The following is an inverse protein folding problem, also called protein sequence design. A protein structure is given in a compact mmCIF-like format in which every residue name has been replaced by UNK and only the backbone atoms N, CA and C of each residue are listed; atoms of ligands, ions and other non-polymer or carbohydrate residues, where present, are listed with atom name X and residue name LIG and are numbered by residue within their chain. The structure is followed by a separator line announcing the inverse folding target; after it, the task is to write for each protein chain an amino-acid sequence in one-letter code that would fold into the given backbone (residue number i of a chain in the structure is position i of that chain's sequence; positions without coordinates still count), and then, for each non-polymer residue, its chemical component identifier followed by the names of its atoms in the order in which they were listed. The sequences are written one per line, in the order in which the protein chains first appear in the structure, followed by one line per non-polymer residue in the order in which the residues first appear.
data_IF_107730708714
#
_entry.id   IF_107730708714
#
_cell.length_a   1.000
_cell.length_b   1.000
_cell.length_c   1.000
_cell.angle_alpha   90.00
_cell.angle_beta   90.00
_cell.angle_gamma   90.00
#
_symmetry.space_group_name_H-M   'P 1'
#
loop_
_entity.id
_entity.type
_entity.pdbx_description
1 polymer ?
#
# COMPACT_ATOMS: atom_id res chain seq x y z
N UNK A 1 5.51 48.58 9.62
CA UNK A 1 6.63 47.91 9.64
C UNK A 1 6.24 47.41 8.38
N UNK A 2 5.45 46.53 7.85
CA UNK A 2 4.79 45.89 6.50
C UNK A 2 5.13 47.02 5.08
N UNK A 3 4.44 48.10 5.64
CA UNK A 3 4.67 48.83 4.42
C UNK A 3 5.56 49.57 3.97
N UNK A 4 6.91 49.83 5.52
CA UNK A 4 8.00 50.79 4.83
C UNK A 4 9.05 49.27 4.38
N UNK A 5 8.87 48.21 4.88
CA UNK A 5 9.62 47.11 4.16
C UNK A 5 9.36 46.63 2.82
N UNK A 6 8.22 46.85 2.43
CA UNK A 6 7.73 46.95 0.77
C UNK A 6 8.17 48.34 -0.06
N UNK A 7 8.23 49.58 0.71
CA UNK A 7 8.91 50.42 0.27
C UNK A 7 10.05 50.60 -0.18
N UNK A 8 11.00 49.73 0.67
CA UNK A 8 12.55 49.51 0.48
C UNK A 8 12.46 48.33 -0.26
N UNK A 9 11.61 47.53 -0.93
CA UNK A 9 12.09 46.41 -2.06
C UNK A 9 12.24 45.13 -1.30
N UNK A 10 12.19 44.66 0.13
CA UNK A 10 13.12 43.73 0.99
C UNK A 10 11.90 42.34 0.86
N UNK A 11 12.49 41.62 0.24
CA UNK A 11 11.33 40.69 0.82
C UNK A 11 11.42 40.09 2.04
N UNK A 12 10.06 39.99 2.96
CA UNK A 12 10.13 39.52 4.27
C UNK A 12 9.60 38.52 4.27
N UNK A 13 10.01 37.16 5.38
CA UNK A 13 9.03 36.03 5.90
C UNK A 13 9.25 36.97 7.17
N UNK A 14 7.75 36.25 8.04
CA UNK A 14 7.21 36.92 8.54
C UNK A 14 6.69 35.29 9.85
N UNK A 15 6.93 34.77 10.90
CA UNK A 15 6.06 33.61 11.36
C UNK A 15 5.14 34.45 12.38
N UNK A 16 4.00 33.61 12.88
CA UNK A 16 3.27 33.86 13.70
C UNK A 16 2.88 32.69 14.16
N UNK A 17 2.71 32.63 15.93
CA UNK A 17 1.88 31.31 16.35
C UNK A 17 0.32 31.89 15.94
N UNK A 18 -0.65 30.75 15.83
CA UNK A 18 -2.19 30.16 16.28
C UNK A 18 -2.45 29.83 17.61
N UNK A 19 -3.41 30.09 18.20
CA UNK A 19 -4.08 29.93 19.17
C UNK A 19 -4.73 28.49 19.36
N UNK A 20 -5.27 28.72 18.03
CA UNK A 20 -6.21 27.27 17.64
C UNK A 20 -6.00 26.05 15.91
N UNK A 21 -5.82 25.50 16.10
CA UNK A 21 -5.06 24.62 15.02
C UNK A 21 -6.42 24.89 13.53
N UNK A 22 -7.15 25.17 13.88
CA UNK A 22 -8.80 26.03 12.76
C UNK A 22 -9.17 27.20 13.02
N UNK A 23 -8.63 27.76 14.40
CA UNK A 23 -9.25 29.27 14.37
C UNK A 23 -9.03 30.31 13.34
N UNK A 24 -8.62 31.21 14.14
CA UNK A 24 -8.01 32.63 12.79
C UNK A 24 -7.05 32.59 12.65
N UNK A 25 -6.10 33.12 11.68
CA UNK A 25 -5.10 32.61 10.55
C UNK A 25 -3.81 33.47 11.87
N UNK A 26 -4.19 34.40 13.00
CA UNK A 26 -2.91 34.44 13.33
C UNK A 26 -3.91 35.73 14.58
N UNK A 27 -3.23 35.84 15.40
CA UNK A 27 -3.84 36.45 16.95
C UNK A 27 -4.55 37.97 16.86
N UNK A 28 -4.06 38.39 15.74
CA UNK A 28 -4.99 39.67 15.74
C UNK A 28 -5.52 39.85 14.45
N UNK A 29 -5.66 39.13 13.71
CA UNK A 29 -6.57 38.39 12.67
C UNK A 29 -6.38 39.78 11.56
N UNK A 30 -4.94 40.76 11.07
CA UNK A 30 -4.87 41.47 10.50
C UNK A 30 -3.46 41.09 9.93
N UNK A 31 -2.81 40.09 9.98
CA UNK A 31 -1.57 39.56 9.33
C UNK A 31 -1.53 39.72 8.18
N UNK A 32 -3.12 38.37 7.58
CA UNK A 32 -3.38 37.94 6.36
C UNK A 32 -3.48 39.03 5.83
N UNK A 33 -4.10 39.88 6.21
CA UNK A 33 -4.58 41.31 4.87
C UNK A 33 -3.85 41.89 4.06
N UNK A 34 -2.17 42.07 5.08
CA UNK A 34 -0.31 42.84 4.84
C UNK A 34 0.12 42.44 4.10
N UNK A 35 -0.15 40.84 4.56
CA UNK A 35 1.13 40.42 3.57
C UNK A 35 0.61 39.55 2.09
N UNK A 36 1.23 39.34 1.56
CA UNK A 36 1.07 38.69 0.07
C UNK A 36 1.12 37.44 -0.20
N UNK A 37 1.79 36.46 1.07
CA UNK A 37 1.54 35.50 0.25
C UNK A 37 1.10 34.66 2.35
N UNK A 38 0.17 33.75 2.44
CA UNK A 38 0.04 33.13 3.63
C UNK A 38 -0.17 31.93 3.04
N UNK A 39 0.72 31.59 4.17
CA UNK A 39 1.48 29.35 4.57
C UNK A 39 0.63 29.57 5.36
N UNK A 40 -0.14 28.29 5.62
CA UNK A 40 -0.44 27.68 7.11
C UNK A 40 0.08 26.34 7.47
N UNK A 41 0.83 26.22 8.66
CA UNK A 41 1.16 24.94 8.92
C UNK A 41 1.01 24.43 9.96
N UNK A 42 -0.04 23.10 10.16
CA UNK A 42 -0.51 22.79 11.10
C UNK A 42 -0.17 21.54 11.58
N UNK A 43 -0.34 20.58 12.81
CA UNK A 43 0.18 20.04 13.52
C UNK A 43 -0.91 18.97 14.45
N UNK A 44 -1.49 18.62 13.35
CA UNK A 44 -3.11 17.98 14.37
C UNK A 44 -3.11 16.70 14.86
N UNK A 45 -3.33 16.56 15.93
CA UNK A 45 -3.68 15.00 16.60
C UNK A 45 -4.67 14.17 15.86
N UNK A 46 -4.41 13.55 14.77
CA UNK A 46 -5.52 12.75 14.30
C UNK A 46 -5.16 11.42 14.70
N UNK A 47 -6.40 10.60 15.28
CA UNK A 47 -6.61 9.06 15.58
C UNK A 47 -5.11 8.57 16.81
N UNK A 48 -4.88 9.76 17.68
CA UNK A 48 -3.77 9.57 18.22
C UNK A 48 -2.04 9.68 17.94
N UNK A 49 -2.76 10.27 16.71
CA UNK A 49 -1.04 10.63 16.01
C UNK A 49 -0.82 12.04 15.62
N UNK A 50 0.05 12.64 15.52
CA UNK A 50 0.60 14.10 14.85
C UNK A 50 0.38 14.11 13.67
N UNK A 51 -0.42 14.76 13.02
CA UNK A 51 0.09 14.90 11.18
C UNK A 51 0.39 15.91 10.94
N UNK A 52 1.45 16.25 9.95
CA UNK A 52 1.92 17.80 9.86
C UNK A 52 0.94 17.77 8.18
N UNK A 53 0.54 19.35 8.19
CA UNK A 53 0.26 19.73 7.39
C UNK A 53 -0.21 20.80 6.78
N UNK A 54 0.28 21.61 5.34
CA UNK A 54 1.04 23.13 4.53
C UNK A 54 0.05 23.32 3.99
N UNK A 55 -1.36 24.68 3.74
CA UNK A 55 -2.03 24.93 3.18
C UNK A 55 -1.43 26.30 3.14
N UNK A 56 -1.41 26.96 1.62
CA UNK A 56 -1.35 28.32 0.70
C UNK A 56 -2.71 28.65 0.58
N UNK A 57 -3.42 29.35 2.09
CA UNK A 57 -4.20 30.30 2.12
C UNK A 57 -4.48 31.14 0.96
N UNK A 58 -3.40 32.31 0.52
CA UNK A 58 -2.94 33.03 -0.06
C UNK A 58 -1.82 33.13 -0.98
N UNK A 59 -2.04 33.29 -2.10
CA UNK A 59 -0.34 33.86 -3.09
C UNK A 59 -1.27 34.85 -4.35
N UNK A 60 -0.44 36.07 -4.02
CA UNK A 60 -1.08 37.08 -4.92
C UNK A 60 -0.25 36.98 -6.50
N UNK A 61 -0.90 37.39 -7.32
CA UNK A 61 -0.24 37.45 -8.48
C UNK A 61 -0.27 36.23 -9.28
N UNK A 62 -0.54 34.91 -9.01
CA UNK A 62 -0.09 33.47 -9.40
C UNK A 62 -1.41 32.64 -9.04
N UNK A 63 -1.20 31.78 -9.50
CA UNK A 63 -2.82 30.48 -9.13
C UNK A 63 -1.45 29.57 -7.75
N UNK A 64 -2.38 29.00 -6.93
CA UNK A 64 -1.70 28.10 -6.58
C UNK A 64 -2.74 26.68 -6.09
N UNK A 65 -2.58 25.59 -5.90
CA UNK A 65 -2.65 24.39 -5.21
C UNK A 65 -3.95 24.39 -4.08
N UNK A 66 -5.35 24.61 -4.27
CA UNK A 66 -6.20 24.91 -3.13
C UNK A 66 -6.08 23.36 -2.16
N UNK A 67 -6.16 23.94 -0.97
CA UNK A 67 -6.50 22.45 0.02
C UNK A 67 -5.15 22.00 1.14
N UNK A 68 -5.16 21.36 2.15
CA UNK A 68 -4.42 20.85 3.00
C UNK A 68 -3.56 19.78 2.59
N UNK A 69 -2.17 20.01 2.54
CA UNK A 69 -1.39 18.79 2.01
C UNK A 69 -0.63 18.02 3.21
N UNK A 70 -0.10 17.32 3.41
CA UNK A 70 0.76 16.41 4.40
C UNK A 70 1.93 16.83 4.04
N UNK A 71 2.82 16.74 4.89
CA UNK A 71 4.57 16.75 5.04
C UNK A 71 5.10 16.15 6.01
N UNK A 72 6.12 15.54 5.77
CA UNK A 72 7.51 14.97 6.84
C UNK A 72 8.79 16.21 6.80
N UNK A 73 9.39 16.11 8.22
CA UNK A 73 10.64 16.78 7.80
C UNK A 73 11.69 15.48 7.76
N UNK A 74 12.27 15.89 7.28
CA UNK A 74 13.78 14.53 7.25
C UNK A 74 15.12 15.40 7.18
N UNK A 75 15.88 15.13 7.43
CA UNK A 75 17.14 15.43 6.99
C UNK A 75 17.42 16.17 6.18
N UNK A 76 16.48 15.99 4.72
CA UNK A 76 16.88 17.05 3.46
C UNK A 76 15.92 17.92 3.84
N UNK A 77 15.41 18.07 5.21
CA UNK A 77 13.94 19.14 4.73
C UNK A 77 12.91 18.64 4.66
N UNK A 78 11.68 19.45 4.50
CA UNK A 78 10.11 19.32 4.03
C UNK A 78 9.79 18.68 2.99
N UNK A 79 9.31 17.75 2.93
CA UNK A 79 8.77 16.92 1.88
C UNK A 79 7.45 17.12 1.89
N UNK A 80 6.91 17.65 0.69
CA UNK A 80 5.15 17.74 0.57
C UNK A 80 4.75 16.69 -0.42
N UNK A 81 3.44 16.16 0.30
CA UNK A 81 2.83 14.92 -0.94
C UNK A 81 1.79 15.25 -1.50
N UNK A 82 1.60 16.48 -2.53
CA UNK A 82 0.60 16.97 -3.05
C UNK A 82 -0.11 16.04 -4.35
N UNK A 83 -0.71 15.37 -4.17
CA UNK A 83 -1.58 13.95 -4.67
C UNK A 83 -2.52 14.65 -5.58
N UNK A 84 -2.79 16.10 -5.17
CA UNK A 84 -4.04 16.68 -6.48
C UNK A 84 -2.82 17.41 -8.27
N UNK A 85 -1.53 16.96 -7.58
CA UNK A 85 -0.36 17.13 -8.91
C UNK A 85 0.31 15.97 -9.51
N UNK A 86 -0.22 14.69 -9.07
CA UNK A 86 0.05 13.64 -9.88
C UNK A 86 -0.78 13.95 -11.02
N UNK A 87 0.20 13.87 -12.31
CA UNK A 87 -1.01 13.54 -13.55
C UNK A 87 -0.52 12.23 -13.97
N UNK A 88 -1.87 11.56 -14.26
CA UNK A 88 -1.59 10.28 -15.22
C UNK A 88 -1.08 10.48 -16.10
N UNK A 89 0.09 10.61 -16.32
CA UNK A 89 1.36 10.58 -17.54
C UNK A 89 1.57 9.50 -17.60
N UNK A 90 1.59 8.12 -17.03
CA UNK A 90 2.39 7.22 -17.21
C UNK A 90 1.71 6.49 -18.82
N UNK A 91 3.13 5.88 -19.24
CA UNK A 91 3.30 5.13 -20.31
C UNK A 91 3.03 3.76 -19.72
N UNK A 92 2.09 3.29 -20.45
CA UNK A 92 1.94 1.52 -20.49
C UNK A 92 2.65 0.76 -21.57
N UNK A 93 3.11 -0.42 -21.00
CA UNK A 93 3.65 -1.53 -21.50
C UNK A 93 2.93 -2.90 -21.73
N UNK A 94 2.98 -2.99 -22.36
CA UNK A 94 2.62 -4.20 -23.31
C UNK A 94 3.61 -5.72 -23.14
N UNK A 95 4.12 -5.25 -22.13
CA UNK A 95 5.23 -6.61 -21.73
C UNK A 95 4.75 -7.57 -20.86
N UNK A 96 4.42 -8.49 -20.53
CA UNK A 96 4.05 -9.36 -19.87
C UNK A 96 5.38 -10.10 -18.65
N UNK A 97 5.18 -9.51 -17.42
CA UNK A 97 5.78 -10.16 -16.43
C UNK A 97 4.74 -11.31 -16.18
N UNK A 98 5.75 -12.75 -15.62
CA UNK A 98 5.41 -13.51 -14.86
C UNK A 98 4.67 -13.36 -13.17
N UNK A 99 3.87 -13.78 -12.55
CA UNK A 99 3.55 -14.47 -11.20
C UNK A 99 4.42 -15.31 -10.49
N UNK A 100 5.33 -16.18 -11.17
CA UNK A 100 6.04 -17.06 -10.60
C UNK A 100 5.16 -18.49 -10.23
N UNK A 101 3.48 -17.96 -10.85
CA UNK A 101 2.92 -19.09 -10.62
C UNK A 101 1.84 -19.18 -12.21
N UNK A 102 2.41 -20.57 -12.51
CA UNK A 102 1.84 -21.10 -13.95
C UNK A 102 0.52 -20.41 -14.18
N UNK A 103 -0.69 -20.93 -13.58
CA UNK A 103 -1.37 -20.98 -13.54
C UNK A 103 -2.20 -19.75 -13.53
N UNK A 104 -1.73 -19.10 -12.91
CA UNK A 104 -2.42 -17.38 -12.45
C UNK A 104 -1.75 -16.72 -13.68
N UNK A 105 -0.74 -16.82 -14.09
CA UNK A 105 -0.22 -16.28 -15.63
C UNK A 105 -0.73 -16.67 -16.62
N UNK A 106 -1.70 -17.87 -16.63
CA UNK A 106 -2.87 -17.91 -17.52
C UNK A 106 -3.86 -17.68 -17.19
N UNK A 107 -4.25 -17.50 -15.79
CA UNK A 107 -5.75 -16.53 -15.71
C UNK A 107 -5.67 -15.57 -16.10
N UNK A 108 -4.51 -14.87 -16.24
CA UNK A 108 -4.04 -13.30 -16.91
C UNK A 108 -3.96 -12.97 -18.08
N UNK A 109 -3.83 -14.76 -18.87
CA UNK A 109 -3.45 -14.26 -20.35
C UNK A 109 -1.87 -13.92 -20.54
N UNK A 110 -1.31 -14.88 -19.99
CA UNK A 110 0.11 -14.78 -19.89
C UNK A 110 1.13 -13.95 -18.88
N UNK A 111 0.42 -13.92 -17.49
CA UNK A 111 0.80 -12.56 -16.34
C UNK A 111 0.77 -11.74 -16.50
N UNK A 112 1.28 -10.89 -15.63
CA UNK A 112 0.87 -9.36 -15.51
C UNK A 112 1.33 -8.50 -16.43
N UNK A 113 0.76 -7.28 -16.51
CA UNK A 113 2.02 -6.11 -17.60
C UNK A 113 3.02 -5.66 -16.79
N UNK A 114 4.10 -4.97 -17.20
CA UNK A 114 4.84 -4.67 -16.43
C UNK A 114 4.36 -3.26 -15.93
N UNK A 115 4.44 -2.41 -14.91
CA UNK A 115 4.22 -1.55 -14.14
C UNK A 115 2.69 -1.29 -13.76
N UNK A 116 1.97 -2.30 -13.84
CA UNK A 116 0.78 -2.81 -13.49
C UNK A 116 0.95 -2.74 -11.78
N UNK A 117 -0.44 -2.68 -11.08
CA UNK A 117 -0.91 -2.67 -9.75
C UNK A 117 -1.78 -4.26 -9.52
N UNK A 118 -1.24 -4.68 -8.83
CA UNK A 118 -1.75 -6.21 -8.39
C UNK A 118 -2.30 -6.26 -7.13
N UNK A 119 -3.17 -6.14 -6.81
CA UNK A 119 -4.05 -6.57 -5.59
C UNK A 119 -4.61 -7.80 -5.14
N UNK A 120 -4.25 -8.21 -3.81
CA UNK A 120 -4.77 -9.63 -3.86
C UNK A 120 -5.16 -10.01 -2.74
N UNK A 121 -6.45 -9.91 -2.56
CA UNK A 121 -7.51 -9.80 -1.30
C UNK A 121 -7.93 -10.73 -0.77
N UNK A 122 -8.24 -11.02 0.02
CA UNK A 122 -9.36 -12.24 0.95
C UNK A 122 -8.30 -12.32 2.44
N UNK A 123 -9.25 -13.20 3.30
CA UNK A 123 -8.62 -13.81 4.95
C UNK A 123 -7.75 -14.18 5.25
N UNK A 124 -6.87 -14.30 6.13
CA UNK A 124 -6.21 -14.42 6.77
C UNK A 124 -5.62 -15.72 6.62
N UNK A 125 -4.30 -16.04 6.29
CA UNK A 125 -4.29 -18.01 5.75
C UNK A 125 -4.21 -18.51 4.34
N UNK A 126 -5.10 -17.60 3.61
CA UNK A 126 -5.61 -17.74 2.08
C UNK A 126 -4.15 -17.98 1.34
N UNK A 127 -3.07 -17.64 1.84
CA UNK A 127 -1.95 -17.39 0.64
C UNK A 127 -1.74 -16.61 0.04
N UNK A 128 -2.12 -15.17 0.39
CA UNK A 128 -1.33 -13.95 -0.26
C UNK A 128 0.19 -13.59 0.31
N UNK A 129 0.58 -13.69 1.23
CA UNK A 129 1.72 -13.68 1.32
C UNK A 129 2.87 -14.77 0.59
N UNK A 130 2.53 -15.80 -0.04
CA UNK A 130 3.34 -17.23 -0.63
C UNK A 130 2.75 -16.53 -2.04
N UNK A 131 1.97 -15.44 -2.37
CA UNK A 131 1.66 -14.98 -3.64
C UNK A 131 2.81 -14.39 -4.08
N UNK A 132 2.74 -13.28 -2.85
CA UNK A 132 3.66 -12.04 -3.11
C UNK A 132 5.30 -12.93 -3.32
N UNK A 133 5.58 -13.55 -2.23
CA UNK A 133 6.88 -14.36 -2.15
C UNK A 133 7.09 -15.27 -3.91
N UNK A 134 5.93 -15.92 -4.29
CA UNK A 134 6.41 -16.56 -5.91
C UNK A 134 6.71 -15.10 -6.53
N UNK A 135 6.06 -13.84 -6.67
CA UNK A 135 6.34 -13.21 -7.33
C UNK A 135 7.54 -12.43 -7.59
N UNK A 136 8.08 -11.86 -6.61
CA UNK A 136 9.19 -11.54 -6.12
C UNK A 136 10.75 -12.75 -6.42
N UNK A 137 10.34 -13.80 -5.90
CA UNK A 137 11.37 -15.00 -6.39
C UNK A 137 11.53 -15.04 -7.79
N UNK A 138 10.34 -15.15 -8.49
CA UNK A 138 10.26 -15.27 -10.09
C UNK A 138 11.03 -14.09 -10.76
N UNK A 139 10.82 -12.75 -10.09
CA UNK A 139 12.19 -11.84 -10.53
C UNK A 139 13.32 -12.12 -10.29
N UNK A 140 13.51 -12.25 -9.10
CA UNK A 140 14.81 -12.40 -8.83
C UNK A 140 15.37 -13.48 -9.51
N UNK A 141 15.07 -14.95 -9.95
CA UNK A 141 15.63 -15.81 -11.22
C UNK A 141 15.79 -15.36 -12.39
N UNK A 142 15.33 -14.34 -12.65
CA UNK A 142 15.48 -13.47 -14.33
C UNK A 142 16.55 -12.19 -13.65
N UNK A 143 16.81 -11.68 -13.05
CA UNK A 143 17.97 -11.24 -12.32
C UNK A 143 17.46 -9.67 -12.16
N UNK A 144 16.41 -9.84 -11.90
CA UNK A 144 15.58 -8.52 -11.68
C UNK A 144 15.52 -8.12 -10.08
N UNK A 145 15.84 -7.10 -9.77
CA UNK A 145 15.65 -7.19 -8.61
C UNK A 145 14.38 -6.65 -7.89
N UNK A 146 14.21 -7.15 -6.93
CA UNK A 146 12.71 -6.91 -5.94
C UNK A 146 12.71 -6.54 -4.41
N UNK A 147 11.68 -5.56 -4.29
CA UNK A 147 11.75 -5.15 -2.47
C UNK A 147 10.27 -5.51 -1.89
N UNK A 148 10.27 -5.91 -0.71
CA UNK A 148 9.62 -6.67 0.16
C UNK A 148 9.38 -5.20 1.48
N UNK A 149 8.12 -4.75 1.51
CA UNK A 149 7.62 -4.38 2.39
C UNK A 149 6.47 -5.03 3.35
N UNK A 150 7.32 -5.46 4.67
CA UNK A 150 6.07 -6.35 5.40
C UNK A 150 6.03 -5.46 6.89
N UNK A 151 4.39 -5.34 6.83
CA UNK A 151 3.76 -4.92 8.06
C UNK A 151 3.51 -5.76 9.24
N UNK A 152 3.33 -7.14 9.03
CA UNK A 152 2.28 -7.97 10.01
C UNK A 152 3.35 -9.00 10.45
N UNK A 153 4.93 -9.46 9.76
CA UNK A 153 5.60 -10.62 9.86
C UNK A 153 7.03 -9.77 10.19
N UNK A 154 7.91 -10.40 11.18
CA UNK A 154 9.08 -10.09 11.15
C UNK A 154 9.96 -10.68 10.13
N UNK A 155 10.60 -10.69 9.65
CA UNK A 155 11.85 -10.78 8.76
C UNK A 155 11.95 -12.74 8.95
N UNK A 156 12.32 -13.02 10.04
CA UNK A 156 12.92 -14.40 10.84
C UNK A 156 11.55 -15.19 10.43
N UNK A 157 10.11 -14.76 10.48
CA UNK A 157 8.70 -15.34 10.81
C UNK A 157 8.99 -15.54 8.56
N UNK A 158 9.29 -14.59 8.40
CA UNK A 158 9.32 -14.55 6.49
C UNK A 158 9.72 -15.46 5.95
N UNK A 159 11.17 -15.49 6.23
CA UNK A 159 12.33 -15.96 5.84
C UNK A 159 12.12 -18.40 5.87
N UNK A 160 11.22 -17.92 7.58
CA UNK A 160 11.18 -19.41 7.77
C UNK A 160 10.26 -19.58 6.82
N UNK A 161 9.03 -19.39 6.50
CA UNK A 161 7.56 -18.86 5.81
C UNK A 161 8.34 -19.87 4.44
N UNK A 162 9.08 -18.48 3.82
CA UNK A 162 9.79 -18.47 2.56
C UNK A 162 10.14 -20.04 2.42
N UNK A 163 11.36 -20.56 3.08
CA UNK A 163 12.09 -21.50 3.14
C UNK A 163 10.77 -22.76 2.95
N UNK A 164 10.11 -22.99 3.51
CA UNK A 164 8.67 -23.86 3.74
C UNK A 164 8.25 -24.16 2.40
N UNK A 165 8.32 -23.27 1.31
CA UNK A 165 7.30 -23.06 0.03
C UNK A 165 9.16 -23.25 -1.07
N UNK A 166 10.02 -23.41 -0.81
CA UNK A 166 11.26 -23.71 -1.36
C UNK A 166 12.11 -22.32 -2.02
N UNK A 167 11.46 -21.22 -1.18
CA UNK A 167 12.15 -19.90 -1.79
C UNK A 167 13.23 -19.90 -0.63
N UNK A 168 14.36 -19.50 -0.77
CA UNK A 168 15.24 -18.66 0.19
C UNK A 168 15.88 -17.81 -0.59
N UNK A 169 15.05 -16.70 1.10
CA UNK A 169 15.12 -15.28 1.13
C UNK A 169 16.54 -14.54 1.27
N UNK A 170 17.03 -15.65 2.15
CA UNK A 170 18.27 -15.41 2.58
C UNK A 170 19.71 -15.23 1.02
N UNK A 171 19.33 -15.90 0.48
CA UNK A 171 20.51 -16.48 -0.62
C UNK A 171 20.07 -15.13 -1.45
N UNK A 172 18.73 -14.76 -1.96
CA UNK A 172 18.28 -13.83 -3.13
C UNK A 172 18.91 -11.97 -2.38
N UNK A 173 18.98 -12.31 -0.52
CA UNK A 173 19.28 -10.90 -0.67
C UNK A 173 20.92 -10.82 -0.64
N UNK A 174 21.89 -11.76 -0.33
CA UNK A 174 23.25 -12.06 -0.37
C UNK A 174 23.51 -11.84 -1.45
N UNK A 175 22.69 -12.21 -2.51
CA UNK A 175 23.11 -12.18 -4.38
C UNK A 175 22.28 -10.40 -4.67
N UNK A 176 21.93 -9.53 -3.79
CA UNK A 176 21.77 -8.10 -3.82
C UNK A 176 20.34 -8.07 -4.93
N UNK A 177 19.48 -9.22 -5.04
CA UNK A 177 18.42 -9.08 -5.92
C UNK A 177 17.03 -9.00 -5.26
N UNK A 178 17.09 -9.46 -3.68
CA UNK A 178 16.08 -9.26 -3.06
C UNK A 178 16.10 -8.24 -1.62
N UNK A 179 15.69 -6.82 -1.51
CA UNK A 179 15.88 -6.43 0.15
C UNK A 179 14.13 -6.59 0.58
N UNK A 180 14.21 -7.00 1.95
CA UNK A 180 12.95 -6.90 2.52
C UNK A 180 12.97 -5.84 3.91
N UNK A 181 12.66 -5.23 3.79
CA UNK A 181 12.00 -4.16 4.90
C UNK A 181 10.55 -4.41 5.81
N UNK A 182 10.97 -5.12 7.22
CA UNK A 182 10.11 -5.46 8.16
C UNK A 182 9.85 -4.29 8.86
N UNK A 183 8.64 -3.60 9.06
CA UNK A 183 8.31 -2.49 10.37
C UNK A 183 6.96 -2.88 11.12
N UNK A 184 6.37 -1.95 12.17
CA UNK A 184 5.54 -1.97 12.57
C UNK A 184 4.40 -0.77 12.30
N UNK A 185 3.38 -1.18 11.68
CA UNK A 185 2.53 0.12 11.27
C UNK A 185 2.79 1.36 11.81
N UNK A 186 2.53 0.84 13.34
CA UNK A 186 2.41 1.89 14.30
C UNK A 186 3.69 2.75 14.36
N UNK A 187 5.21 2.05 13.85
CA UNK A 187 5.98 2.89 14.01
C UNK A 187 6.23 4.30 13.33
N UNK A 188 5.77 4.73 12.48
CA UNK A 188 5.47 6.13 11.93
C UNK A 188 4.05 6.28 11.42
N UNK A 189 3.89 7.59 11.13
CA UNK A 189 2.45 7.97 9.94
C UNK A 189 3.16 7.54 8.78
N UNK A 190 1.80 7.49 7.50
CA UNK A 190 1.46 6.97 6.68
C UNK A 190 2.41 7.58 5.68
N UNK A 191 2.70 9.46 5.71
CA UNK A 191 3.52 10.16 4.98
C UNK A 191 4.89 9.60 5.15
N UNK A 192 5.37 9.19 6.30
CA UNK A 192 6.66 8.87 6.84
C UNK A 192 6.75 7.32 6.12
N UNK A 193 5.85 6.76 6.39
CA UNK A 193 6.26 5.03 5.52
C UNK A 193 5.86 5.51 3.95
N UNK A 194 5.52 6.18 3.45
CA UNK A 194 5.59 6.49 1.87
C UNK A 194 7.28 7.16 1.31
N UNK A 195 7.64 7.91 2.39
CA UNK A 195 8.75 8.85 2.24
C UNK A 195 9.56 7.53 2.54
N UNK A 196 9.87 6.48 3.29
CA UNK A 196 10.84 5.89 3.45
C UNK A 196 10.43 4.71 2.29
N UNK A 197 9.33 4.54 1.40
CA UNK A 197 9.11 3.42 0.69
C UNK A 197 9.94 4.24 -0.54
N UNK A 198 9.71 5.48 -0.96
CA UNK A 198 10.06 6.00 -2.19
C UNK A 198 11.86 6.35 -1.87
N UNK A 199 12.03 6.50 -0.73
CA UNK A 199 14.03 6.31 -0.84
C UNK A 199 14.58 5.14 -1.38
N UNK A 200 14.11 4.15 -0.13
CA UNK A 200 14.40 3.06 -0.44
C UNK A 200 14.17 2.06 -2.50
N UNK A 201 13.06 2.66 -2.64
CA UNK A 201 12.96 2.58 -3.89
C UNK A 201 13.98 3.30 -4.79
N UNK A 202 14.56 4.75 -4.74
CA UNK A 202 15.05 5.30 -5.21
C UNK A 202 16.71 4.53 -5.42
N UNK A 203 16.99 4.06 -4.11
CA UNK A 203 18.29 3.97 -3.61
C UNK A 203 18.67 2.36 -4.33
N UNK A 204 17.38 1.40 -4.23
CA UNK A 204 17.66 -0.21 -4.62
C UNK A 204 17.60 0.07 -6.16
N UNK A 205 16.40 0.01 -6.92
CA UNK A 205 15.97 0.45 -8.02
C UNK A 205 15.25 -0.77 -8.67
N UNK A 206 14.07 -1.48 -8.06
CA UNK A 206 13.79 -2.71 -8.24
C UNK A 206 13.12 -2.42 -9.48
N UNK A 207 13.16 -3.77 -9.90
CA UNK A 207 11.80 -3.75 -11.16
C UNK A 207 10.08 -4.04 -10.20
N UNK A 208 10.61 -4.96 -9.63
CA UNK A 208 9.51 -5.74 -8.43
C UNK A 208 9.10 -4.97 -7.53
N UNK A 209 8.04 -4.76 -6.97
CA UNK A 209 7.63 -4.07 -5.38
C UNK A 209 6.53 -5.27 -4.75
N UNK A 210 6.53 -5.54 -3.64
CA UNK A 210 5.17 -6.10 -2.60
C UNK A 210 5.15 -5.04 -1.65
N UNK A 211 3.90 -5.09 -0.87
CA UNK A 211 3.73 -4.76 0.17
C UNK A 211 2.83 -6.08 1.25
N UNK A 212 2.91 -6.54 1.73
CA UNK A 212 2.22 -7.11 2.65
C UNK A 212 2.13 -6.91 4.34
N UNK A 213 0.48 -6.31 4.95
CA UNK A 213 -0.59 -5.94 3.75
C UNK A 213 -0.93 -4.57 4.10
N UNK A 214 -1.31 -4.02 2.94
CA UNK A 214 -1.72 -2.52 3.18
C UNK A 214 -3.10 -2.53 4.00
N UNK A 215 -3.67 -3.30 4.28
CA UNK A 215 -4.78 -3.57 5.49
C UNK A 215 -4.20 -3.52 6.98
N UNK A 216 -2.89 -3.67 7.08
CA UNK A 216 -1.97 -3.48 8.39
C UNK A 216 -1.91 -1.69 8.44
N UNK A 217 -1.63 -1.23 7.49
CA UNK A 217 -1.42 0.22 7.16
C UNK A 217 -2.43 1.35 7.62
N UNK A 218 -3.75 0.43 7.37
CA UNK A 218 -5.13 1.08 7.43
C UNK A 218 -5.82 1.10 8.58
N UNK A 219 -4.74 0.51 9.84
CA UNK A 219 -5.30 0.50 10.93
C UNK A 219 -4.94 1.76 11.76
N UNK A 220 -6.28 2.07 12.78
CA UNK A 220 -6.24 4.06 12.85
C UNK A 220 -5.85 4.97 12.28
N UNK A 221 -6.06 5.05 11.15
CA UNK A 221 -5.96 6.19 10.02
C UNK A 221 -7.61 6.52 9.07
N UNK A 222 -7.37 7.77 9.24
CA UNK A 222 -8.86 7.83 8.04
C UNK A 222 -8.52 7.00 6.68
N UNK A 223 -10.00 7.12 6.27
CA UNK A 223 -10.13 6.83 5.04
C UNK A 223 -9.08 7.40 3.85
N UNK A 224 -9.35 8.42 4.03
CA UNK A 224 -9.07 9.37 3.17
C UNK A 224 -7.49 9.83 3.03
N UNK A 225 -6.50 9.37 4.02
CA UNK A 225 -5.58 9.62 4.87
C UNK A 225 -4.42 8.19 4.16
N UNK A 226 -5.34 6.70 4.25
CA UNK A 226 -4.84 5.86 4.00
C UNK A 226 -5.07 5.69 2.65
N UNK A 227 -6.39 6.66 1.76
CA UNK A 227 -6.54 6.15 -0.01
C UNK A 227 -5.46 7.29 -0.36
N UNK A 228 -4.84 8.28 -0.36
CA UNK A 228 -4.03 9.12 -0.54
C UNK A 228 -2.75 8.76 -0.32
N UNK A 229 -2.14 7.61 0.57
CA UNK A 229 -1.11 6.83 0.92
C UNK A 229 -1.19 5.93 -0.27
N UNK A 230 -2.32 4.96 -0.77
CA UNK A 230 -2.36 3.83 -1.80
C UNK A 230 -1.75 4.99 -2.91
N UNK A 231 -2.14 5.82 -3.52
CA UNK A 231 -2.65 6.75 -4.38
C UNK A 231 -1.26 7.04 -4.69
N UNK A 232 -0.52 7.79 -3.78
CA UNK A 232 0.82 8.32 -3.48
C UNK A 232 2.26 7.02 -4.26
N UNK A 233 2.43 5.70 -2.97
CA UNK A 233 2.74 4.72 -3.30
C UNK A 233 2.49 3.96 -4.91
N UNK A 234 1.11 3.94 -5.38
CA UNK A 234 1.13 3.44 -7.03
C UNK A 234 1.41 4.59 -7.94
N UNK A 235 1.01 5.58 -7.56
CA UNK A 235 1.89 6.58 -8.82
C UNK A 235 3.13 6.60 -8.92
N UNK A 236 3.92 6.42 -7.63
CA UNK A 236 5.30 6.49 -7.80
C UNK A 236 5.77 5.30 -8.40
N UNK A 237 5.46 4.27 -7.98
CA UNK A 237 5.57 2.79 -8.93
C UNK A 237 5.68 2.59 -10.23
N UNK A 238 4.21 3.80 -10.54
CA UNK A 238 3.82 3.51 -12.07
C UNK A 238 5.21 4.46 -12.56
N UNK A 239 5.50 5.54 -11.73
CA UNK A 239 6.21 6.57 -12.69
C UNK A 239 7.35 5.90 -12.79
N UNK A 240 7.55 4.75 -12.25
CA UNK A 240 9.28 4.23 -11.84
C UNK A 240 9.18 2.70 -12.87
N UNK A 241 8.44 2.84 -13.68
CA UNK A 241 8.08 1.14 -14.41
C UNK A 241 7.91 0.15 -13.42
N UNK A 242 7.58 0.59 -12.31
CA UNK A 242 7.90 -1.03 -11.10
C UNK A 242 6.30 -1.94 -11.37
N UNK A 243 6.79 -2.91 -11.55
CA UNK A 243 5.30 -3.72 -11.41
C UNK A 243 5.47 -4.26 -9.91
N UNK A 244 3.94 -3.87 -9.29
CA UNK A 244 3.53 -4.02 -7.94
C UNK A 244 2.57 -4.92 -7.38
N UNK A 245 3.23 -5.58 -6.65
CA UNK A 245 1.94 -6.85 -6.03
C UNK A 245 1.16 -6.62 -4.85
N UNK A 246 0.13 -5.82 -4.30
CA UNK A 246 -0.07 -5.53 -2.91
C UNK A 246 -0.99 -6.53 -2.34
N UNK A 247 -1.17 -6.66 -0.91
CA UNK A 247 -2.11 -7.34 -0.39
C UNK A 247 -3.01 -6.52 0.40
N UNK A 248 -4.04 -6.98 0.71
CA UNK A 248 -5.18 -7.00 1.57
C UNK A 248 -5.52 -7.88 2.67
N UNK A 249 -6.05 -7.61 3.82
CA UNK A 249 -6.88 -9.13 4.36
C UNK A 249 -8.19 -8.43 5.01
N UNK A 250 -9.34 -9.29 4.38
CA UNK A 250 -10.22 -8.91 4.76
C UNK A 250 -11.07 -9.48 5.81
N UNK A 251 -11.66 -8.84 6.51
CA UNK A 251 -12.34 -9.79 7.92
C UNK A 251 -13.98 -10.57 7.15
N UNK A 252 -13.62 -11.92 7.17
CA UNK A 252 -14.10 -12.66 5.95
C UNK A 252 -16.25 -12.69 7.24
N UNK A 253 -16.18 -12.57 8.39
CA UNK A 253 -16.60 -12.96 9.30
C UNK A 253 -18.12 -11.81 9.30
N UNK A 254 -18.07 -10.64 8.74
CA UNK A 254 -19.33 -9.95 9.15
C UNK A 254 -19.87 -9.28 7.34
N UNK A 255 -20.80 -9.56 7.02
CA UNK A 255 -21.19 -9.80 5.63
C UNK A 255 -21.20 -8.47 5.32
N UNK A 256 -20.67 -8.33 3.62
CA UNK A 256 -20.93 -7.21 3.08
C UNK A 256 -20.24 -6.10 3.36
N UNK A 257 -18.75 -6.11 3.84
CA UNK A 257 -17.44 -4.92 3.51
C UNK A 257 -17.43 -5.11 1.92
N UNK A 258 -17.58 -4.02 1.34
CA UNK A 258 -17.11 -4.57 -0.25
C UNK A 258 -15.28 -3.93 0.03
N UNK A 259 -14.82 -4.03 -1.07
CA UNK A 259 -13.88 -4.49 -1.53
C UNK A 259 -13.50 -2.92 -2.14
N UNK A 260 -14.71 -2.67 -2.19
CA UNK A 260 -15.52 -1.32 -2.59
C UNK A 260 -15.40 0.06 -1.54
N UNK A 261 -15.18 -0.36 -0.45
CA UNK A 261 -15.27 0.88 0.38
C UNK A 261 -14.13 1.41 1.09
N UNK A 262 -12.27 1.05 0.73
CA UNK A 262 -11.73 1.57 0.65
C UNK A 262 -11.22 2.40 -0.49
N UNK A 263 -12.24 2.25 -1.84
CA UNK A 263 -12.02 2.56 -3.02
C UNK A 263 -10.40 2.12 -3.63
N UNK A 264 -9.52 1.01 -2.67
CA UNK A 264 -8.13 0.97 -3.45
C UNK A 264 -8.63 -0.02 -5.00
N UNK A 265 -9.72 -0.66 -5.05
CA UNK A 265 -10.25 -1.17 -6.44
C UNK A 265 -9.90 -0.22 -7.92
N UNK A 266 -10.04 0.95 -7.78
CA UNK A 266 -9.62 2.16 -8.57
C UNK A 266 -8.69 2.33 -9.00
N UNK A 267 -7.80 1.99 -8.26
CA UNK A 267 -6.19 2.06 -8.45
C UNK A 267 -5.46 1.16 -9.15
N UNK A 268 -5.94 0.12 -8.72
CA UNK A 268 -5.14 -1.02 -9.19
C UNK A 268 -5.89 -1.80 -10.39
N UNK A 269 -5.01 -2.46 -11.13
CA UNK A 269 -5.26 -2.72 -13.12
C UNK A 269 -5.58 -4.57 -12.14
N UNK A 270 -4.80 -5.06 -11.17
CA UNK A 270 -5.49 -6.46 -11.31
C UNK A 270 -5.93 -6.53 -9.91
N UNK A 271 -7.26 -7.27 -10.07
CA UNK A 271 -7.87 -7.71 -8.39
C UNK A 271 -7.54 -9.26 -8.50
N UNK A 272 -7.20 -9.88 -7.24
CA UNK A 272 -7.82 -11.46 -7.09
C UNK A 272 -8.20 -11.49 -5.64
N UNK A 273 -9.08 -12.05 -5.86
CA UNK A 273 -9.88 -12.44 -4.39
C UNK A 273 -9.57 -14.06 -4.22
N UNK A 274 -8.95 -13.94 -2.72
CA UNK A 274 -8.51 -15.70 -2.34
C UNK A 274 -9.65 -16.00 -1.06
N UNK A 275 -10.39 -17.13 -1.65
CA UNK A 275 -11.55 -17.55 -0.63
C UNK A 275 -11.13 -18.89 -0.02
N UNK A 276 -11.27 -19.33 0.71
CA UNK A 276 -11.31 -20.89 1.69
C UNK A 276 -12.57 -21.36 1.29
N UNK A 277 -12.76 -22.44 0.49
CA UNK A 277 -13.99 -22.95 0.37
C UNK A 277 -14.71 -24.43 1.72
N UNK A 278 -15.21 -24.94 1.60
CA UNK A 278 -15.91 -25.68 2.47
C UNK A 278 -14.95 -26.98 2.94
N UNK A 279 -14.57 -26.95 2.00
CA UNK A 279 -13.12 -28.42 2.01
C UNK A 279 -11.92 -27.98 2.11
N UNK A 280 -11.68 -27.04 2.94
CA UNK A 280 -10.00 -26.36 2.89
C UNK A 280 -9.16 -26.23 1.91
N UNK A 281 -9.72 -26.62 0.52
CA UNK A 281 -9.31 -25.84 -0.71
C UNK A 281 -9.62 -24.33 -0.95
N UNK A 282 -8.37 -23.78 -1.11
CA UNK A 282 -8.07 -22.38 -1.93
C UNK A 282 -8.74 -22.63 -3.55
N UNK A 283 -9.77 -21.09 -3.31
CA UNK A 283 -10.38 -21.26 -4.53
C UNK A 283 -9.47 -19.12 -4.45
N UNK A 284 -8.94 -19.09 -5.85
CA UNK A 284 -8.91 -18.02 -6.27
C UNK A 284 -9.15 -17.62 -7.48
N UNK A 285 -9.76 -15.88 -7.25
CA UNK A 285 -11.14 -15.87 -8.31
C UNK A 285 -10.17 -14.38 -9.02
N UNK A 286 -9.63 -14.07 -10.50
CA UNK A 286 -9.75 -12.63 -10.83
C UNK A 286 -10.76 -11.72 -10.67
N UNK A 287 -10.88 -10.92 -10.51
CA UNK A 287 -12.37 -9.70 -10.30
C UNK A 287 -12.30 -8.71 -11.28
N UNK A 288 -10.62 -8.65 -11.76
CA UNK A 288 -10.33 -7.39 -12.77
C UNK A 288 -8.70 -7.97 -13.44
N UNK A 289 -8.60 -8.03 -15.03
CA UNK A 289 -7.47 -8.12 -15.34
C UNK A 289 -7.59 -6.97 -16.62
N UNK A 290 -6.31 -6.47 -16.60
CA UNK A 290 -6.05 -5.72 -17.24
C UNK A 290 -6.41 -5.81 -18.99
N UNK A 291 -6.47 -7.15 -19.46
CA UNK A 291 -6.79 -7.68 -20.87
C UNK A 291 -8.11 -7.42 -21.54
N UNK A 292 -8.05 -6.77 -22.17
CA UNK A 292 -8.88 -6.45 -23.28
C UNK A 292 -9.77 -7.92 -23.62
N UNK A 293 -10.93 -7.77 -23.12
CA UNK A 293 -12.07 -8.26 -23.21
C UNK A 293 -12.46 -9.63 -22.35
N UNK A 294 -11.97 -9.40 -21.02
CA UNK A 294 -11.74 -10.68 -19.60
C UNK A 294 -13.14 -9.58 -18.81
N UNK A 295 -14.15 -8.93 -18.83
CA UNK A 295 -15.60 -8.58 -18.35
C UNK A 295 -16.15 -9.30 -18.51
N UNK A 296 -16.12 -10.61 -18.15
CA UNK A 296 -17.35 -11.85 -17.69
C UNK A 296 -17.60 -12.33 -16.86
N UNK A 297 -18.75 -11.92 -16.29
CA UNK A 297 -18.87 -12.27 -14.50
C UNK A 297 -18.50 -14.03 -14.27
N UNK A 298 -18.03 -13.97 -13.06
CA UNK A 298 -18.62 -15.36 -12.22
C UNK A 298 -17.71 -16.78 -12.85
N UNK A 299 -17.76 -17.01 -14.01
CA UNK A 299 -17.65 -18.34 -14.28
C UNK A 299 -16.16 -18.71 -14.49
N UNK A 300 -14.84 -17.76 -14.49
CA UNK A 300 -13.66 -18.52 -14.37
C UNK A 300 -13.03 -18.83 -13.06
N UNK A 301 -13.89 -19.73 -12.58
CA UNK A 301 -12.91 -19.82 -10.87
C UNK A 301 -12.65 -21.46 -11.12
N UNK A 302 -11.15 -21.43 -11.54
CA UNK A 302 -10.14 -22.50 -11.54
C UNK A 302 -9.68 -22.94 -9.77
N UNK A 303 -9.96 -24.09 -9.29
CA UNK A 303 -10.01 -24.62 -8.39
C UNK A 303 -7.90 -24.64 -8.49
N UNK A 304 -7.30 -23.84 -7.69
CA UNK A 304 -5.86 -24.34 -7.61
C UNK A 304 -5.78 -25.22 -6.27
N UNK A 305 -5.10 -26.30 -6.41
CA UNK A 305 -4.66 -27.44 -5.39
C UNK A 305 -3.30 -26.89 -5.34
N UNK A 306 -3.13 -25.44 -3.85
CA UNK A 306 -2.18 -25.27 -3.08
C UNK A 306 -2.54 -26.24 -1.93
N UNK A 307 -2.15 -27.83 -1.69
CA UNK A 307 -1.97 -28.72 -1.10
C UNK A 307 -0.61 -28.35 -0.84
N UNK A 308 -0.57 -27.65 0.34
CA UNK A 308 1.29 -28.17 0.84
C UNK A 308 1.39 -29.52 1.22
N UNK A 309 2.88 -29.80 0.56
CA UNK A 309 3.20 -31.37 0.89
C UNK A 309 3.18 -31.19 2.27
N UNK A 310 2.40 -31.25 3.24
CA UNK A 310 3.13 -31.36 4.82
C UNK A 310 2.46 -32.96 5.04
N UNK A 311 3.35 -33.88 4.77
CA UNK A 311 3.57 -35.13 5.80
C UNK A 311 2.61 -34.89 6.57
N UNK A 312 2.21 -34.17 7.23
CA UNK A 312 1.11 -35.20 8.37
C UNK A 312 0.78 -36.65 8.13
N UNK A 313 1.58 -37.40 8.82
CA UNK A 313 0.96 -39.25 9.60
C UNK A 313 -0.16 -38.65 9.24
N UNK A 314 -1.40 -39.13 9.27
CA UNK A 314 -2.58 -39.60 9.72
C UNK A 314 -2.56 -40.32 10.82
N UNK A 315 -2.88 -39.79 12.04
CA UNK A 315 -2.86 -40.35 13.34
C UNK A 315 -4.06 -40.70 13.34
N UNK A 316 -4.85 -42.31 13.08
CA UNK A 316 -6.25 -42.67 13.37
C UNK A 316 -6.53 -42.39 14.29
N UNK A 317 -7.31 -41.93 14.87
CA UNK A 317 -8.30 -41.70 15.76
C UNK A 317 -9.67 -42.10 15.72
N UNK A 318 -9.44 -43.59 15.82
CA UNK A 318 -9.75 -44.93 16.64
C UNK A 318 -10.26 -44.79 18.32
N UNK A 319 -11.40 -43.58 18.49
CA UNK A 319 -11.93 -43.98 19.72
C UNK A 319 -12.37 -42.70 20.41
N UNK A 320 -13.89 -41.99 20.04
CA UNK A 320 -14.38 -41.29 20.80
C UNK A 320 -15.50 -41.61 20.14
N UNK A 321 -16.46 -42.83 20.70
CA UNK A 321 -17.89 -43.00 20.80
C UNK A 321 -18.40 -42.28 21.74
N UNK A 322 -19.39 -41.74 21.70
CA UNK A 322 -20.73 -41.41 23.23
C UNK A 322 -20.15 -40.06 23.72
N UNK A 323 -20.87 -39.26 23.30
CA UNK A 323 -21.45 -37.68 23.82
C UNK A 323 -22.84 -37.91 24.21
N UNK A 324 -23.45 -37.94 25.63
CA UNK A 324 -25.27 -37.82 25.09
C UNK A 324 -25.28 -36.56 24.72
N UNK A 325 -26.82 -36.48 23.84
CA UNK A 325 -27.82 -35.42 23.94
C UNK A 325 -28.49 -34.97 25.60
N UNK A 326 -27.87 -33.96 25.84
CA UNK A 326 -29.28 -33.31 27.23
C UNK A 326 -30.15 -32.22 26.12
N UNK A 327 -31.18 -32.93 26.21
CA UNK A 327 -32.32 -31.37 25.80
C UNK A 327 -32.91 -31.32 26.70
N UNK A 328 -32.59 -29.52 26.61
CA UNK A 328 -33.08 -28.14 27.54
C UNK A 328 -34.71 -28.53 27.32
N UNK A 329 -35.62 -28.07 28.58
CA UNK A 329 -36.70 -27.80 28.31
C UNK A 329 -37.01 -26.33 28.43
#
# INVERSE_FOLDING_TARGET
LVARLKQVGTTTIMTTERVEEYGPVARFGVEEFVSDNVVIVRNVLESERRRRTIEILKLRGTTHMKGEYPFTITNQGINIFPLGAMRLTQRSSNVRVSSGVKTLDEMCGGGFFKDSIILATGATGTGKTLLVSKFLQEGCTRSERAMLFAYEESRAQLSRNAYSWGIDFEDLEQKGLLRILCAYPESAGLEDHLQIIKSEIAEFKPSRIAIDSLSALARGVSNNAFRQFVIGVTGFAKQEEITGFFTNTTDQFMGSHSITDSHISTITDTIFMSKFGVKCRGRLTCLRCGAPGMIRGFENTRLMNMAPKFGIRSATLSGLSAVRRVALR
#
